data_IF_496576183731
#
_entry.id   IF_496576183731
#
_cell.length_a   1.000
_cell.length_b   1.000
_cell.length_c   1.000
_cell.angle_alpha   90.00
_cell.angle_beta   90.00
_cell.angle_gamma   90.00
#
_symmetry.space_group_name_H-M   'P 1'
#
loop_
_entity.id
_entity.type
_entity.pdbx_description
1 polymer ?
#
# COMPACT_ATOMS: atom_id res chain seq x y z
N UNK A 1 18.67 -20.49 2.79
CA UNK A 1 17.84 -18.79 3.23
C UNK A 1 17.12 -18.60 4.10
N UNK A 2 17.40 -17.89 5.07
CA UNK A 2 16.39 -16.99 5.83
C UNK A 2 15.47 -17.34 5.25
N UNK A 3 13.28 -17.23 5.22
CA UNK A 3 12.76 -16.38 4.95
C UNK A 3 12.25 -15.44 5.57
N UNK A 4 12.85 -14.29 4.88
CA UNK A 4 13.07 -13.04 5.43
C UNK A 4 11.45 -12.51 5.09
N UNK A 5 10.63 -12.40 5.68
CA UNK A 5 9.02 -11.85 5.34
C UNK A 5 9.38 -9.93 5.99
N UNK A 6 8.97 -9.76 5.46
CA UNK A 6 8.75 -7.88 5.40
C UNK A 6 7.35 -7.34 5.92
N UNK A 7 7.38 -6.85 6.88
CA UNK A 7 5.96 -6.78 7.22
C UNK A 7 5.73 -5.23 7.38
N UNK A 8 4.67 -4.53 6.43
CA UNK A 8 4.86 -2.78 6.53
C UNK A 8 3.42 -2.56 6.69
N UNK A 9 3.18 -1.26 7.61
CA UNK A 9 1.94 -1.11 7.77
C UNK A 9 2.28 0.58 8.04
N UNK A 10 0.75 1.01 7.87
CA UNK A 10 0.76 2.47 8.50
C UNK A 10 -1.05 2.61 8.52
N UNK A 11 -1.19 3.54 9.39
CA UNK A 11 -2.49 4.17 9.83
C UNK A 11 -2.57 5.69 10.09
N UNK A 12 -3.69 6.35 9.40
CA UNK A 12 -3.74 7.87 9.56
C UNK A 12 -5.41 7.91 10.09
N UNK A 13 -5.31 9.08 10.79
CA UNK A 13 -7.05 9.57 10.92
C UNK A 13 -6.65 10.79 11.32
N UNK A 14 -7.99 11.92 10.98
CA UNK A 14 -8.28 12.92 11.12
C UNK A 14 -9.43 13.47 11.08
N UNK A 15 -9.72 14.83 11.02
CA UNK A 15 -10.92 15.49 10.50
C UNK A 15 -10.51 16.35 9.66
N UNK A 16 -11.66 16.10 8.74
CA UNK A 16 -11.43 17.11 7.50
C UNK A 16 -12.75 18.24 7.48
N UNK A 17 -12.33 19.95 7.54
CA UNK A 17 -13.09 20.91 8.03
C UNK A 17 -13.63 21.15 6.25
N UNK A 18 -14.93 20.98 5.86
CA UNK A 18 -15.62 21.28 4.78
C UNK A 18 -16.91 22.17 5.27
N UNK A 19 -18.03 22.01 4.95
CA UNK A 19 -19.26 22.91 5.34
C UNK A 19 -19.80 22.10 6.79
N UNK A 20 -19.35 21.06 7.06
CA UNK A 20 -19.44 19.79 8.31
C UNK A 20 -17.83 19.27 8.70
N UNK A 21 -17.63 19.46 9.82
CA UNK A 21 -16.66 18.41 10.52
C UNK A 21 -16.81 17.52 9.96
N UNK A 22 -15.87 16.47 9.31
CA UNK A 22 -16.19 14.90 9.29
C UNK A 22 -14.38 14.10 9.91
N UNK A 23 -14.77 12.98 10.13
CA UNK A 23 -13.72 12.37 10.75
C UNK A 23 -13.36 11.51 9.62
N UNK A 24 -12.05 11.06 9.54
CA UNK A 24 -11.79 10.33 8.23
C UNK A 24 -10.89 9.13 9.12
N UNK A 25 -10.65 8.16 8.92
CA UNK A 25 -9.18 7.16 8.99
C UNK A 25 -9.41 6.42 7.89
N UNK A 26 -7.57 6.02 7.82
CA UNK A 26 -7.47 4.98 6.62
C UNK A 26 -5.88 4.13 7.31
N UNK A 27 -5.82 3.24 6.81
CA UNK A 27 -4.35 2.26 7.16
C UNK A 27 -4.34 1.29 5.79
N UNK A 28 -2.94 0.62 6.05
CA UNK A 28 -3.01 -0.29 5.67
C UNK A 28 -1.80 -1.31 6.03
N UNK A 29 -1.81 -2.38 6.08
CA UNK A 29 -0.80 -3.71 6.48
C UNK A 29 -0.33 -4.41 5.32
N UNK A 30 0.95 -4.95 4.77
CA UNK A 30 1.25 -5.82 4.12
C UNK A 30 2.48 -6.73 4.44
N UNK A 31 2.48 -7.62 4.08
CA UNK A 31 3.19 -8.89 3.88
C UNK A 31 4.39 -8.98 2.78
N UNK A 32 5.71 -9.03 2.78
CA UNK A 32 6.34 -9.53 1.79
C UNK A 32 7.24 -10.05 1.44
N UNK A 33 7.55 -11.19 0.93
CA UNK A 33 8.87 -11.60 0.53
C UNK A 33 9.88 -11.69 -0.88
N UNK A 34 11.04 -11.44 -0.55
CA UNK A 34 12.06 -11.09 -1.40
C UNK A 34 11.52 -12.42 -2.50
N UNK A 35 11.73 -11.72 -3.71
CA UNK A 35 11.60 -13.47 -4.69
C UNK A 35 13.09 -13.19 -5.19
N UNK A 36 13.43 -12.39 -5.54
CA UNK A 36 14.80 -12.25 -6.08
C UNK A 36 15.89 -10.69 -6.49
N UNK A 37 17.08 -11.24 -7.04
CA UNK A 37 17.56 -9.72 -7.26
C UNK A 37 17.76 -9.67 -8.49
N UNK A 38 17.23 -9.08 -9.42
CA UNK A 38 17.59 -9.18 -11.37
C UNK A 38 18.66 -7.62 -11.54
N UNK A 39 19.64 -7.56 -11.65
CA UNK A 39 20.03 -6.80 -12.60
C UNK A 39 20.90 -5.79 -11.28
N UNK A 40 21.05 -6.61 -10.06
CA UNK A 40 20.94 -5.60 -9.06
C UNK A 40 20.13 -5.14 -8.22
N UNK A 41 18.78 -5.35 -8.53
CA UNK A 41 17.65 -4.66 -7.96
C UNK A 41 16.84 -5.50 -7.61
N UNK A 42 16.55 -5.60 -6.47
CA UNK A 42 15.57 -6.25 -5.30
C UNK A 42 14.55 -6.39 -6.30
N UNK A 43 13.83 -7.66 -5.93
CA UNK A 43 12.35 -7.93 -6.32
C UNK A 43 11.12 -8.31 -5.13
N UNK A 44 10.59 -8.00 -4.21
CA UNK A 44 9.46 -8.91 -3.78
C UNK A 44 8.07 -8.88 -4.00
N UNK A 45 7.20 -9.69 -3.83
CA UNK A 45 6.31 -10.45 -4.00
C UNK A 45 5.25 -10.22 -2.32
N UNK A 46 4.01 -9.85 -2.47
CA UNK A 46 3.17 -10.22 -1.18
C UNK A 46 1.91 -9.88 -1.26
N UNK A 47 1.32 -9.63 0.00
CA UNK A 47 -0.31 -9.29 -0.02
C UNK A 47 -0.45 -8.10 0.88
N UNK A 48 -1.63 -7.23 0.61
CA UNK A 48 -1.99 -6.54 1.57
C UNK A 48 -3.20 -6.30 1.71
N UNK A 49 -3.61 -5.25 3.07
CA UNK A 49 -4.74 -5.29 3.01
C UNK A 49 -4.61 -3.72 3.37
N UNK A 50 -5.91 -3.01 2.47
CA UNK A 50 -6.42 -1.54 2.73
C UNK A 50 -7.51 -0.99 3.33
N UNK A 51 -7.80 -0.45 4.35
CA UNK A 51 -9.18 0.24 4.98
C UNK A 51 -8.97 1.47 4.84
N UNK A 52 -10.18 2.05 4.38
CA UNK A 52 -10.36 3.64 4.90
C UNK A 52 -12.02 3.77 5.33
N UNK A 53 -12.21 4.78 6.08
CA UNK A 53 -13.47 4.95 6.12
C UNK A 53 -13.43 6.89 6.41
N UNK A 54 -14.57 7.27 5.82
CA UNK A 54 -14.85 8.54 6.02
C UNK A 54 -16.47 8.60 6.09
N UNK A 55 -17.11 9.79 6.43
CA UNK A 55 -18.53 10.38 6.37
C UNK A 55 -19.06 9.69 5.37
N UNK A 56 -19.57 8.72 4.99
CA UNK A 56 -20.41 8.16 4.11
C UNK A 56 -19.67 7.48 2.80
N UNK A 57 -18.53 7.09 3.21
CA UNK A 57 -18.00 6.08 2.52
C UNK A 57 -17.02 5.11 3.84
N UNK A 58 -17.18 4.11 3.46
CA UNK A 58 -16.05 3.22 3.75
C UNK A 58 -15.33 2.24 3.14
N UNK A 59 -14.68 1.54 2.61
CA UNK A 59 -13.97 0.75 1.91
C UNK A 59 -12.99 -0.39 2.54
N UNK A 60 -12.93 -1.68 2.28
CA UNK A 60 -12.20 -2.87 2.54
C UNK A 60 -11.39 -2.99 1.04
N UNK A 61 -10.21 -2.75 1.11
CA UNK A 61 -9.59 -3.74 -0.16
C UNK A 61 -8.38 -4.68 0.64
N UNK A 62 -7.93 -5.91 -0.64
CA UNK A 62 -7.08 -6.89 -0.17
C UNK A 62 -6.87 -7.44 -1.44
N UNK A 63 -5.70 -7.89 -1.58
CA UNK A 63 -4.60 -8.58 -3.02
C UNK A 63 -3.24 -8.15 -3.03
N UNK A 64 -2.91 -9.05 -4.18
CA UNK A 64 -1.68 -9.44 -4.30
C UNK A 64 -0.66 -8.08 -4.84
N UNK A 65 0.88 -8.03 -4.22
CA UNK A 65 1.53 -6.69 -4.39
C UNK A 65 2.96 -7.19 -4.95
N UNK A 66 3.34 -6.44 -6.11
CA UNK A 66 5.07 -6.44 -6.27
C UNK A 66 5.73 -5.67 -6.06
N UNK A 67 6.87 -5.11 -5.03
CA UNK A 67 7.74 -4.27 -5.13
C UNK A 67 9.14 -4.19 -5.43
N UNK A 68 9.35 -3.28 -5.88
CA UNK A 68 10.87 -3.33 -6.36
C UNK A 68 11.87 -2.00 -5.95
N UNK A 69 12.95 -2.32 -5.73
CA UNK A 69 14.07 -1.10 -5.09
C UNK A 69 15.19 -1.13 -5.94
N UNK A 70 14.46 0.37 -6.77
CA UNK A 70 15.39 1.25 -8.08
C UNK A 70 16.63 1.73 -6.89
N UNK A 71 18.16 1.50 -7.26
CA UNK A 71 19.15 2.59 -6.92
C UNK A 71 18.77 3.50 -8.30
N UNK A 72 19.10 4.50 -7.73
CA UNK A 72 18.78 6.17 -8.20
C UNK A 72 20.45 7.13 -7.51
N UNK A 73 21.57 7.03 -8.45
CA UNK A 73 22.46 7.60 -7.63
C UNK A 73 22.52 7.10 -5.78
N UNK A 74 22.93 7.85 -5.39
CA UNK A 74 22.90 7.95 -3.77
C UNK A 74 21.61 6.89 -3.02
N UNK A 75 20.34 7.00 -4.00
CA UNK A 75 19.71 7.06 -3.15
C UNK A 75 18.63 5.72 -3.46
N UNK A 76 17.88 5.29 -3.04
CA UNK A 76 17.08 4.03 -3.36
C UNK A 76 15.55 4.25 -3.17
N UNK A 77 15.04 4.17 -4.13
CA UNK A 77 13.43 4.19 -4.66
C UNK A 77 12.97 2.92 -4.48
N UNK A 78 11.68 2.91 -4.11
CA UNK A 78 10.65 1.94 -4.23
C UNK A 78 9.55 1.96 -4.89
N UNK A 79 9.19 0.85 -5.43
CA UNK A 79 8.37 1.48 -6.24
C UNK A 79 7.17 0.17 -5.99
N UNK A 80 5.75 0.45 -5.74
CA UNK A 80 5.28 -1.08 -5.68
C UNK A 80 4.10 -0.94 -6.11
N UNK A 81 3.54 -2.42 -6.87
CA UNK A 81 2.28 -2.17 -7.52
C UNK A 81 1.44 -3.16 -6.91
N UNK A 82 0.35 -2.53 -6.53
CA UNK A 82 -1.04 -3.40 -5.42
C UNK A 82 -2.25 -3.66 -6.47
N UNK A 83 -2.64 -5.05 -6.49
CA UNK A 83 -4.14 -5.00 -6.96
C UNK A 83 -4.70 -4.67 -6.07
N UNK A 84 -6.37 -3.51 -5.97
CA UNK A 84 -6.70 -3.18 -4.90
C UNK A 84 -8.30 -4.20 -5.02
N UNK A 85 -8.29 -5.54 -4.85
CA UNK A 85 -9.73 -6.18 -4.93
C UNK A 85 -10.52 -5.52 -4.15
N UNK A 86 -11.88 -4.67 -3.77
CA UNK A 86 -12.38 -4.63 -2.93
C UNK A 86 -13.45 -5.73 -2.31
N UNK A 87 -13.67 -5.76 -1.28
CA UNK A 87 -14.35 -6.69 -0.39
C UNK A 87 -15.59 -6.22 0.10
N UNK A 88 -15.02 -4.82 0.90
CA UNK A 88 -16.15 -4.71 1.58
C UNK A 88 -16.27 -3.20 1.60
N UNK A 89 -17.43 -2.44 2.02
CA UNK A 89 -17.68 -1.03 1.51
C UNK A 89 -18.09 -0.39 0.47
N UNK A 90 -19.00 0.65 0.22
CA UNK A 90 -19.67 1.51 -0.55
C UNK A 90 -18.88 2.56 -1.94
N UNK A 91 -17.66 2.89 -1.61
CA UNK A 91 -17.16 3.66 -2.24
C UNK A 91 -17.20 3.46 -3.65
N UNK A 92 -17.02 4.30 -4.66
CA UNK A 92 -18.04 5.09 -6.03
C UNK A 92 -16.60 4.26 -6.78
N UNK A 93 -15.40 4.01 -6.13
CA UNK A 93 -14.39 3.47 -7.50
C UNK A 93 -14.50 1.82 -6.79
N UNK A 94 -14.52 1.07 -8.01
CA UNK A 94 -14.33 -0.32 -8.49
C UNK A 94 -12.66 -0.65 -7.81
N UNK A 95 -12.35 -2.19 -7.59
CA UNK A 95 -11.09 -2.65 -7.68
C UNK A 95 -10.16 -2.17 -9.31
N UNK A 96 -8.93 -1.91 -8.78
CA UNK A 96 -7.75 -1.49 -9.79
C UNK A 96 -6.40 -1.61 -9.20
N UNK A 97 -5.65 -1.59 -9.71
CA UNK A 97 -4.45 -1.05 -9.56
C UNK A 97 -3.89 0.35 -9.31
N UNK A 98 -2.58 -0.06 -7.92
CA UNK A 98 -2.61 1.18 -7.13
C UNK A 98 -1.11 1.14 -7.61
N UNK A 99 -0.26 2.44 -7.49
CA UNK A 99 0.92 2.50 -7.66
C UNK A 99 1.66 3.34 -6.77
N UNK A 100 2.70 2.72 -5.80
CA UNK A 100 2.89 3.65 -4.25
C UNK A 100 4.36 3.88 -5.09
N UNK A 101 4.79 5.12 -4.37
CA UNK A 101 6.31 5.67 -4.79
C UNK A 101 7.04 5.56 -3.65
N UNK A 102 8.37 5.17 -3.07
CA UNK A 102 8.68 5.42 -1.42
C UNK A 102 10.23 6.00 -1.91
N UNK A 103 10.75 6.64 -0.77
CA UNK A 103 12.18 7.37 -1.18
C UNK A 103 12.89 6.56 0.30
N UNK A 104 13.83 6.05 0.71
CA UNK A 104 14.46 5.74 1.42
C UNK A 104 15.25 7.15 2.08
N UNK A 105 15.16 8.38 3.22
CA UNK A 105 15.83 9.13 3.42
C UNK A 105 17.07 9.31 4.26
#
# INVERSE_FOLDING_TARGET
MPRDFRLEAYGQAGVIRRAVTEPYADGAVRIAHPLATVGGVPIDLGAGVWGGAQRGAARLDLGPSVGVSLPLGQQRVRVMLDWRQRVAGDARLGSGAALTLGTDF
#
